data_IF_754132575849
#
_entry.id   IF_754132575849
#
_cell.length_a   1.000
_cell.length_b   1.000
_cell.length_c   1.000
_cell.angle_alpha   90.00
_cell.angle_beta   90.00
_cell.angle_gamma   90.00
#
_symmetry.space_group_name_H-M   'P 1'
#
loop_
_entity.id
_entity.type
_entity.pdbx_description
1 polymer ?
#
# COMPACT_ATOMS: atom_id res chain seq x y z
N UNK A 1 15.17 -9.93 -2.82
CA UNK A 1 13.66 -10.46 -2.88
C UNK A 1 12.70 -9.66 -3.56
N UNK A 2 12.01 -10.33 -4.37
CA UNK A 2 12.02 -9.91 -5.50
C UNK A 2 10.03 -8.49 -5.29
N UNK A 3 9.74 -7.52 -5.05
CA UNK A 3 8.42 -7.15 -5.03
C UNK A 3 7.20 -7.86 -5.76
N UNK A 4 6.48 -7.93 -5.42
CA UNK A 4 4.98 -8.25 -5.89
C UNK A 4 4.81 -6.81 -6.78
N UNK A 5 4.49 -7.12 -8.18
CA UNK A 5 4.15 -6.38 -9.14
C UNK A 5 2.93 -6.43 -9.95
N UNK A 6 1.90 -5.53 -9.01
CA UNK A 6 0.27 -6.19 -9.66
C UNK A 6 0.35 -4.96 -10.88
N UNK A 7 -0.39 -5.04 -12.06
CA UNK A 7 -0.08 -5.16 -13.51
C UNK A 7 -1.61 -5.11 -13.88
N UNK A 8 -2.24 -3.72 -14.87
CA UNK A 8 -3.24 -3.74 -15.01
C UNK A 8 -3.27 -3.41 -17.02
N UNK A 9 -3.42 -3.50 -18.05
CA UNK A 9 -3.35 -3.43 -19.50
C UNK A 9 -4.42 -2.35 -20.55
N UNK A 10 -3.81 -1.71 -21.14
CA UNK A 10 -4.65 -1.41 -22.55
C UNK A 10 -2.94 -1.30 -23.38
N UNK A 11 -2.89 -1.61 -24.36
CA UNK A 11 -2.56 -1.69 -25.81
C UNK A 11 -0.49 -1.13 -25.84
N UNK A 12 0.06 -1.31 -26.27
CA UNK A 12 1.86 -1.59 -26.57
C UNK A 12 2.06 -0.12 -27.25
N UNK A 13 3.50 0.11 -26.67
CA UNK A 13 4.61 -0.51 -27.28
C UNK A 13 5.94 0.37 -26.52
N UNK A 14 7.47 0.09 -26.35
CA UNK A 14 8.63 0.55 -26.80
C UNK A 14 9.79 0.55 -25.75
N UNK A 15 10.83 -0.20 -25.84
CA UNK A 15 11.82 -0.86 -25.28
C UNK A 15 12.74 -0.03 -24.16
N UNK A 16 13.09 -0.64 -23.22
CA UNK A 16 14.43 -0.63 -22.30
C UNK A 16 14.68 -1.77 -20.93
N UNK A 17 16.21 -1.78 -20.81
CA UNK A 17 16.43 -3.71 -20.19
C UNK A 17 15.87 -4.59 -19.54
N UNK A 18 16.47 -5.47 -19.85
CA UNK A 18 15.18 -7.23 -19.77
C UNK A 18 14.11 -7.28 -18.90
N UNK A 19 14.12 -7.01 -17.67
CA UNK A 19 13.29 -7.74 -16.88
C UNK A 19 12.30 -6.89 -16.53
N UNK A 20 12.33 -5.62 -16.47
CA UNK A 20 11.88 -4.14 -16.34
C UNK A 20 11.17 -3.62 -17.67
N UNK A 21 11.47 -4.39 -19.05
CA UNK A 21 11.49 -4.10 -20.53
C UNK A 21 10.45 -4.73 -20.14
N UNK A 22 9.88 -6.13 -20.03
CA UNK A 22 8.64 -6.66 -20.33
C UNK A 22 7.35 -6.00 -19.71
N UNK A 23 7.91 -5.33 -18.31
CA UNK A 23 6.48 -4.41 -17.68
C UNK A 23 6.12 -3.15 -18.42
N UNK A 24 7.18 -2.15 -18.76
CA UNK A 24 6.79 -0.71 -19.65
C UNK A 24 6.20 -1.53 -20.71
N UNK A 25 6.59 -2.39 -21.49
CA UNK A 25 6.54 -2.46 -22.95
C UNK A 25 5.16 -2.96 -22.66
N UNK A 26 4.59 -3.95 -21.65
CA UNK A 26 3.21 -4.74 -21.93
C UNK A 26 2.12 -3.07 -22.00
N UNK A 27 2.00 -1.99 -21.87
CA UNK A 27 1.21 -1.39 -21.79
C UNK A 27 0.02 -1.21 -20.68
N UNK A 28 0.69 -0.66 -19.56
CA UNK A 28 0.01 -1.18 -18.25
C UNK A 28 -0.21 0.13 -17.82
N UNK A 29 -0.98 0.45 -17.64
CA UNK A 29 -1.91 1.92 -17.10
C UNK A 29 -1.28 2.33 -15.76
N UNK A 30 -1.14 1.46 -14.82
CA UNK A 30 -0.26 1.70 -13.58
C UNK A 30 0.43 0.65 -13.04
N UNK A 31 0.82 0.62 -12.25
CA UNK A 31 2.07 -0.45 -11.49
C UNK A 31 2.11 -0.15 -9.95
N UNK A 32 0.97 -1.25 -9.35
CA UNK A 32 1.58 -1.11 -7.67
C UNK A 32 2.19 -2.09 -7.46
N UNK A 33 3.21 -1.33 -6.19
CA UNK A 33 4.34 -1.67 -5.08
C UNK A 33 3.69 -2.11 -4.29
N UNK A 34 3.79 -3.45 -3.67
CA UNK A 34 3.22 -4.27 -2.60
C UNK A 34 4.29 -5.07 -1.60
N UNK A 35 4.42 -4.77 -0.85
CA UNK A 35 4.74 -6.00 0.41
C UNK A 35 5.10 -5.33 1.87
N UNK A 36 6.11 -5.93 2.33
CA UNK A 36 6.59 -5.10 3.79
C UNK A 36 6.31 -6.02 5.15
N UNK A 37 5.20 -7.52 5.17
CA UNK A 37 5.06 -7.59 6.17
C UNK A 37 5.11 -9.35 5.83
N UNK A 38 5.46 -10.29 4.41
CA UNK A 38 5.26 -11.30 4.32
C UNK A 38 7.42 -11.67 4.24
N UNK A 39 7.75 -10.77 3.73
CA UNK A 39 9.63 -10.88 3.62
C UNK A 39 10.00 -10.65 4.76
N UNK A 40 9.65 -10.78 5.78
CA UNK A 40 10.36 -10.46 6.81
C UNK A 40 10.80 -12.02 7.38
N UNK A 41 11.25 -12.68 6.88
CA UNK A 41 12.38 -13.97 7.28
C UNK A 41 13.55 -13.92 7.34
N UNK A 42 14.12 -12.83 7.26
CA UNK A 42 15.29 -12.34 7.57
C UNK A 42 15.36 -10.71 7.92
N UNK A 43 16.40 -10.29 9.00
CA UNK A 43 16.46 -8.65 9.28
C UNK A 43 16.09 -8.18 10.15
N UNK A 44 16.06 -8.17 11.18
CA UNK A 44 15.89 -7.42 13.00
C UNK A 44 16.54 -5.81 11.83
N UNK A 45 16.05 -4.79 12.49
CA UNK A 45 16.55 -3.99 12.39
C UNK A 45 15.65 -2.89 11.25
N UNK A 46 15.14 -2.03 11.59
CA UNK A 46 14.50 -0.85 10.58
C UNK A 46 14.59 0.24 10.86
N UNK A 47 15.74 0.72 9.62
CA UNK A 47 16.63 2.30 9.49
C UNK A 47 14.99 3.08 9.92
N UNK A 48 15.61 3.99 10.79
CA UNK A 48 14.92 5.38 11.06
C UNK A 48 14.43 6.16 10.16
N UNK A 49 14.97 5.91 8.44
CA UNK A 49 14.32 6.43 7.42
C UNK A 49 13.39 5.43 6.91
N UNK A 50 12.88 4.52 7.35
CA UNK A 50 12.12 3.59 6.93
C UNK A 50 10.83 3.80 8.01
N UNK A 51 11.37 3.91 9.17
CA UNK A 51 10.13 4.57 10.29
C UNK A 51 9.62 5.88 9.51
N UNK A 52 10.47 6.93 9.61
CA UNK A 52 10.01 8.13 9.20
C UNK A 52 9.12 8.25 7.81
N UNK A 53 9.42 7.66 7.08
CA UNK A 53 8.79 7.48 5.98
C UNK A 53 7.70 6.58 5.74
N UNK A 54 7.27 5.77 6.56
CA UNK A 54 6.16 4.88 6.72
C UNK A 54 6.11 3.60 6.14
N UNK A 55 6.60 3.61 4.81
CA UNK A 55 6.46 2.60 3.60
C UNK A 55 8.23 2.26 3.43
N UNK A 56 7.86 0.89 3.51
CA UNK A 56 9.43 0.10 3.45
C UNK A 56 9.76 0.30 1.73
N UNK A 57 8.85 0.30 0.74
CA UNK A 57 8.97 0.35 -0.62
C UNK A 57 9.25 1.71 -1.36
N UNK A 58 9.49 2.68 -0.58
CA UNK A 58 9.18 4.34 -0.87
C UNK A 58 10.74 4.39 -1.30
N UNK A 59 12.00 3.67 -1.08
CA UNK A 59 13.43 3.55 -1.66
C UNK A 59 13.61 2.20 -3.32
N UNK A 60 12.48 1.94 -3.63
CA UNK A 60 12.52 1.03 -4.63
C UNK A 60 11.82 1.50 -5.31
N UNK A 61 10.78 2.48 -4.50
CA UNK A 61 9.57 3.12 -6.01
C UNK A 61 10.65 4.46 -6.37
N UNK A 62 11.37 5.22 -5.50
CA UNK A 62 12.43 5.88 -5.89
C UNK A 62 13.31 4.98 -6.94
N UNK A 63 14.20 4.09 -7.14
CA UNK A 63 14.79 3.77 -7.81
C UNK A 63 13.99 3.23 -9.03
N UNK A 64 12.99 2.87 -8.95
CA UNK A 64 12.08 2.32 -10.05
C UNK A 64 11.36 3.31 -11.21
N UNK A 65 11.21 4.90 -10.51
CA UNK A 65 10.49 5.59 -10.81
C UNK A 65 11.44 6.24 -12.16
N UNK A 66 12.61 6.21 -12.55
CA UNK A 66 13.41 6.53 -13.76
C UNK A 66 12.76 5.49 -14.69
N UNK A 67 12.64 4.40 -14.44
CA UNK A 67 11.74 3.65 -15.40
C UNK A 67 10.42 3.87 -15.92
N UNK A 68 9.71 3.94 -14.82
CA UNK A 68 8.38 4.11 -15.62
C UNK A 68 7.96 5.81 -15.29
N UNK A 69 8.41 6.18 -16.53
CA UNK A 69 7.97 7.54 -17.07
C UNK A 69 6.85 7.98 -17.71
N UNK A 70 5.37 7.17 -18.02
CA UNK A 70 4.62 7.21 -18.43
C UNK A 70 3.46 5.99 -17.66
N UNK A 71 3.86 5.74 -16.44
CA UNK A 71 3.51 4.52 -15.90
C UNK A 71 2.42 5.29 -14.43
N UNK A 72 1.64 5.43 -13.93
CA UNK A 72 1.01 5.60 -12.53
C UNK A 72 1.86 4.60 -11.48
N UNK A 73 2.37 4.90 -10.83
CA UNK A 73 3.01 4.07 -9.32
C UNK A 73 2.27 4.27 -8.24
N UNK A 74 1.63 3.58 -7.98
CA UNK A 74 1.15 2.88 -6.19
C UNK A 74 1.95 2.45 -5.41
N UNK A 75 2.23 3.00 -4.36
CA UNK A 75 2.92 1.97 -3.23
C UNK A 75 1.65 1.64 -2.11
N UNK A 76 1.92 0.24 -1.78
CA UNK A 76 0.80 -0.35 -1.16
C UNK A 76 1.95 -0.48 -0.21
N UNK A 77 1.70 -0.14 1.14
CA UNK A 77 2.27 -0.93 2.72
C UNK A 77 2.61 -0.20 3.75
N UNK A 78 2.54 -0.14 4.87
CA UNK A 78 2.46 0.74 5.75
C UNK A 78 2.36 2.06 6.09
N UNK A 79 2.08 3.18 5.38
CA UNK A 79 1.73 3.95 5.17
C UNK A 79 0.36 4.32 6.75
N UNK A 80 0.17 4.77 7.52
CA UNK A 80 -0.92 5.33 8.66
C UNK A 80 -1.39 6.32 8.71
N UNK A 81 -0.37 7.80 8.51
CA UNK A 81 -0.21 8.83 8.82
C UNK A 81 -1.00 10.11 7.24
N UNK A 82 -1.50 10.89 7.39
CA UNK A 82 -1.92 11.89 6.33
C UNK A 82 -0.38 12.25 5.75
N UNK A 83 0.24 12.93 6.93
CA UNK A 83 1.57 13.66 6.50
C UNK A 83 2.29 12.25 5.98
N UNK A 84 2.68 11.41 6.11
CA UNK A 84 3.60 10.14 5.63
C UNK A 84 3.27 10.19 4.28
N UNK A 85 1.67 9.66 4.13
CA UNK A 85 1.20 9.62 2.72
C UNK A 85 1.45 10.68 1.69
N UNK A 86 1.05 12.08 2.17
CA UNK A 86 1.31 13.50 1.64
C UNK A 86 2.63 13.51 1.12
N UNK A 87 3.76 12.92 2.52
CA UNK A 87 4.96 13.49 1.58
C UNK A 87 5.23 12.42 0.70
N UNK A 88 5.06 11.27 0.68
CA UNK A 88 5.48 9.83 -0.67
C UNK A 88 4.65 10.55 -1.84
N UNK A 89 4.11 11.67 -1.62
CA UNK A 89 3.60 12.01 -3.31
C UNK A 89 3.99 13.01 -3.76
N UNK A 90 4.00 13.97 -2.70
CA UNK A 90 5.02 15.11 -3.03
C UNK A 90 6.41 15.29 -3.36
N UNK A 91 7.23 13.93 -2.65
CA UNK A 91 8.53 13.83 -3.30
C UNK A 91 9.02 12.87 -4.10
N UNK A 92 7.30 12.71 -5.06
CA UNK A 92 7.68 11.97 -6.74
C UNK A 92 7.74 10.55 -6.30
N UNK A 93 7.88 10.30 -5.23
CA UNK A 93 7.94 8.33 -4.70
C UNK A 93 6.93 7.61 -5.13
N UNK A 94 5.76 8.08 -5.35
CA UNK A 94 4.28 7.35 -6.01
C UNK A 94 3.40 8.30 -6.34
N UNK A 95 2.71 8.21 -6.91
CA UNK A 95 1.58 8.45 -7.65
C UNK A 95 0.18 8.72 -7.15
N UNK A 96 0.02 7.42 -6.34
CA UNK A 96 -0.41 7.14 -4.65
C UNK A 96 -0.70 6.25 -3.94
N UNK A 97 -1.44 6.20 -3.21
CA UNK A 97 -1.15 5.29 -2.08
C UNK A 97 -1.91 4.46 -1.82
N UNK A 98 -1.81 3.06 -1.97
CA UNK A 98 -2.28 2.37 -1.56
C UNK A 98 -2.28 2.07 0.40
N UNK A 99 -3.66 1.52 0.50
CA UNK A 99 -4.15 1.61 2.03
C UNK A 99 -4.90 -0.29 2.23
N UNK A 100 -4.49 -0.91 3.40
CA UNK A 100 -4.54 -2.51 3.30
C UNK A 100 -5.10 -2.36 5.00
N UNK A 101 -4.73 -2.84 5.86
CA UNK A 101 -4.66 -3.26 7.46
C UNK A 101 -5.43 -1.87 7.86
N UNK A 102 -4.94 -0.17 7.83
CA UNK A 102 -6.29 0.53 8.00
C UNK A 102 -7.32 0.47 8.25
N UNK A 103 -7.68 0.40 6.73
CA UNK A 103 -8.83 0.18 6.00
C UNK A 103 -10.04 -0.85 6.34
N UNK A 104 -9.44 -1.82 6.90
CA UNK A 104 -10.26 -3.14 7.34
C UNK A 104 -10.96 -2.30 8.83
N UNK A 105 -10.08 -1.81 9.66
CA UNK A 105 -10.73 -1.16 11.12
C UNK A 105 -11.27 0.18 10.60
N UNK A 106 -11.19 0.91 9.80
CA UNK A 106 -11.65 2.06 9.39
C UNK A 106 -12.16 2.86 7.67
N UNK A 107 -12.96 1.86 7.07
CA UNK A 107 -12.97 2.00 5.57
C UNK A 107 -13.36 3.37 5.27
N UNK A 108 -13.63 4.20 5.80
CA UNK A 108 -13.70 5.54 5.22
C UNK A 108 -12.48 6.29 5.58
N UNK A 109 -11.53 5.71 6.82
CA UNK A 109 -10.70 6.53 6.54
C UNK A 109 -10.04 7.65 5.95
N UNK A 110 -10.10 7.26 4.71
CA UNK A 110 -9.27 7.95 3.56
C UNK A 110 -9.98 9.18 3.15
N UNK A 111 -11.64 9.11 3.31
CA UNK A 111 -12.80 10.11 3.28
C UNK A 111 -12.47 11.05 4.26
N UNK A 112 -12.48 10.57 5.69
CA UNK A 112 -11.57 10.91 7.20
C UNK A 112 -10.93 12.20 6.73
N UNK A 113 -9.47 11.55 6.11
CA UNK A 113 -8.52 12.33 6.06
C UNK A 113 -8.49 13.59 5.09
N UNK A 114 -9.24 13.44 4.37
CA UNK A 114 -9.31 14.05 2.95
C UNK A 114 -10.64 15.37 3.31
N UNK A 115 -11.57 14.74 4.43
CA UNK A 115 -12.08 15.66 4.65
C UNK A 115 -11.46 16.76 6.55
N UNK A 116 -10.36 16.23 6.50
CA UNK A 116 -9.81 16.92 7.62
C UNK A 116 -9.95 16.58 9.02
N UNK A 117 -10.99 15.35 9.10
CA UNK A 117 -11.44 15.17 10.62
C UNK A 117 -10.96 14.30 11.12
N UNK A 118 -9.35 13.50 10.70
CA UNK A 118 -8.66 12.81 11.40
C UNK A 118 -7.34 13.02 10.47
N UNK A 119 -6.34 12.63 10.84
CA UNK A 119 -4.78 12.95 10.39
C UNK A 119 -4.18 11.43 10.46
N UNK A 120 -4.69 10.00 11.15
CA UNK A 120 -4.64 8.91 10.94
C UNK A 120 -4.52 8.33 11.05
N UNK A 121 -4.67 6.65 10.67
CA UNK A 121 -5.19 5.17 11.36
C UNK A 121 -5.22 5.11 12.44
N UNK A 122 -6.39 4.72 13.37
CA UNK A 122 -6.17 4.25 15.04
C UNK A 122 -5.73 3.76 14.91
N UNK A 123 -5.50 3.83 16.41
CA UNK A 123 -4.14 3.06 17.18
C UNK A 123 -5.17 1.78 17.31
N UNK A 124 -4.80 0.25 16.55
CA UNK A 124 -5.42 -0.47 17.28
C UNK A 124 -4.89 -1.56 18.46
N UNK A 125 -4.04 -0.87 19.03
CA UNK A 125 -2.80 -1.69 20.41
C UNK A 125 -2.64 -3.00 19.86
N UNK A 126 -2.03 -3.46 18.65
CA UNK A 126 -1.91 -4.36 18.04
C UNK A 126 -0.34 -3.90 17.31
N UNK A 127 0.41 -5.13 17.61
CA UNK A 127 1.99 -5.09 16.87
C UNK A 127 1.86 -5.25 15.69
N UNK A 128 1.87 -3.88 14.60
CA UNK A 128 1.79 -3.97 13.50
C UNK A 128 3.08 -4.87 12.72
N UNK A 129 3.96 -5.25 13.33
CA UNK A 129 5.14 -6.12 12.91
C UNK A 129 4.73 -7.42 12.76
N UNK A 130 3.91 -7.85 13.85
CA UNK A 130 3.38 -9.38 14.13
C UNK A 130 1.72 -9.29 12.91
N UNK A 131 2.95 -10.44 11.78
CA UNK A 131 1.98 -10.14 10.83
C UNK A 131 0.87 -11.27 10.90
N UNK A 132 1.18 -12.22 11.64
CA UNK A 132 -0.25 -13.45 12.06
C UNK A 132 -1.06 -12.56 12.72
N UNK A 133 -1.58 -12.15 13.82
CA UNK A 133 -2.19 -11.11 14.50
C UNK A 133 -2.25 -10.03 13.77
N UNK A 134 -1.71 -9.50 13.21
CA UNK A 134 -2.07 -8.45 12.17
C UNK A 134 -3.43 -8.92 11.18
N UNK A 135 -3.34 -10.21 10.55
CA UNK A 135 -3.99 -10.78 9.93
C UNK A 135 -5.24 -11.29 9.82
N UNK A 136 -5.28 -11.82 11.52
CA UNK A 136 -6.78 -12.18 12.21
C UNK A 136 -7.44 -11.48 12.35
N UNK A 137 -7.04 -10.18 12.91
CA UNK A 137 -7.79 -8.82 13.41
C UNK A 137 -7.92 -8.02 12.15
N UNK A 138 -7.36 -7.95 11.03
CA UNK A 138 -7.93 -7.46 9.85
C UNK A 138 -9.05 -8.41 9.07
N UNK A 139 -8.80 -9.83 9.26
CA UNK A 139 -10.02 -10.88 8.82
C UNK A 139 -11.06 -10.53 9.92
N UNK A 140 -10.93 -10.32 11.31
CA UNK A 140 -12.30 -10.40 12.09
C UNK A 140 -13.11 -8.87 11.40
N UNK A 141 -12.09 -7.93 11.55
CA UNK A 141 -12.97 -6.41 11.55
C UNK A 141 -13.81 -6.33 10.17
N UNK A 142 -12.74 -7.15 8.80
CA UNK A 142 -13.88 -6.94 7.74
C UNK A 142 -15.16 -8.31 7.54
N UNK A 143 -14.75 -9.41 8.18
CA UNK A 143 -15.79 -10.10 8.58
C UNK A 143 -17.05 -9.67 9.94
N UNK A 144 -16.62 -8.66 10.54
CA UNK A 144 -17.87 -7.98 11.30
C UNK A 144 -19.16 -6.84 10.38
N UNK A 145 -18.03 -6.31 9.75
CA UNK A 145 -18.48 -5.76 8.72
C UNK A 145 -19.07 -5.63 7.16
N UNK A 146 -18.57 -7.07 6.76
CA UNK A 146 -19.40 -7.92 5.86
C UNK A 146 -21.23 -8.29 6.62
N UNK A 147 -21.33 -8.52 7.64
CA UNK A 147 -22.75 -8.99 8.30
C UNK A 147 -23.91 -7.75 7.81
N UNK A 148 -24.34 -8.28 7.45
CA UNK A 148 -25.96 -7.59 7.62
C UNK A 148 -26.22 -7.13 9.06
N UNK A 149 -27.06 -6.10 9.33
CA UNK A 149 -27.86 -5.97 10.68
C UNK A 149 -28.63 -6.57 10.73
N UNK A 150 -28.63 -7.19 12.39
CA UNK A 150 -29.51 -8.21 12.39
C UNK A 150 -30.83 -8.36 12.27
N UNK A 151 -31.48 -7.27 11.63
CA UNK A 151 -32.85 -6.69 11.75
C UNK A 151 -33.24 -6.88 10.11
N UNK A 152 -32.38 -7.02 9.47
CA UNK A 152 -32.37 -7.73 7.94
C UNK A 152 -32.73 -8.96 8.10
N UNK A 153 -32.21 -10.06 8.90
CA UNK A 153 -32.17 -11.40 8.46
C UNK A 153 -33.56 -12.13 8.86
N UNK A 154 -34.51 -11.02 9.63
CA UNK A 154 -35.69 -11.76 9.99
C UNK A 154 -36.98 -11.63 9.33
N UNK A 155 -37.15 -11.22 7.99
CA UNK A 155 -37.66 -10.65 7.19
C UNK A 155 -37.24 -11.85 5.82
#
# INVERSE_FOLDING_TARGET
MNPVILLRRRGASALLRPETIFVQNCGFDFVELSGGTMEKVAFHHRRESTKKREAFFLEFAENIRPVFKDTVIYVTGGFRTATGMVNAVKSGDTDGIGLGRPITAEPDLPKKILNGECYSAADTKVDQDDFKMTFYVSSAQMGQMSKLPTRVLDE
#
